data_IF_675567773515
#
_entry.id   IF_675567773515
#
_cell.length_a   1.000
_cell.length_b   1.000
_cell.length_c   1.000
_cell.angle_alpha   90.00
_cell.angle_beta   90.00
_cell.angle_gamma   90.00
#
_symmetry.space_group_name_H-M   'P 1'
#
loop_
_entity.id
_entity.type
_entity.pdbx_description
1 polymer ?
#
# COMPACT_ATOMS: atom_id res chain seq x y z
N UNK A 1 8.57 13.03 -0.14
CA UNK A 1 9.22 11.52 -0.07
C UNK A 1 10.06 11.13 -0.88
N UNK A 2 11.21 10.78 -0.31
CA UNK A 2 12.55 10.05 -1.39
C UNK A 2 12.07 8.62 -1.62
N UNK A 3 13.05 8.12 -2.47
CA UNK A 3 12.72 6.41 -2.77
C UNK A 3 13.72 5.95 -1.74
N UNK A 4 14.60 6.94 -1.26
CA UNK A 4 15.69 6.11 0.02
C UNK A 4 14.84 6.09 0.74
N UNK A 5 13.94 6.53 1.76
CA UNK A 5 12.96 6.09 2.28
C UNK A 5 12.26 4.86 2.12
N UNK A 6 11.57 4.67 1.40
CA UNK A 6 10.99 3.80 0.68
C UNK A 6 11.59 2.01 1.06
N UNK A 7 13.44 2.31 0.54
CA UNK A 7 14.38 1.18 0.25
C UNK A 7 14.50 0.71 1.68
N UNK A 8 14.47 1.74 2.57
CA UNK A 8 15.26 2.17 3.95
C UNK A 8 13.67 1.02 4.99
N UNK A 9 12.59 1.11 4.29
CA UNK A 9 11.79 0.71 5.04
C UNK A 9 11.47 -0.53 4.55
N UNK A 10 11.63 -0.97 3.43
CA UNK A 10 11.78 -2.65 2.62
C UNK A 10 12.79 -3.34 3.61
N UNK A 11 13.86 -2.79 3.85
CA UNK A 11 15.25 -3.37 3.88
C UNK A 11 15.11 -3.96 5.87
N UNK A 12 14.30 -2.47 6.37
CA UNK A 12 14.13 -2.60 7.64
C UNK A 12 13.08 -3.51 8.23
N UNK A 13 12.12 -4.12 7.48
CA UNK A 13 10.97 -4.97 7.89
C UNK A 13 11.88 -6.47 7.44
N UNK A 14 10.80 -7.27 7.65
CA UNK A 14 10.57 -8.70 7.44
C UNK A 14 9.32 -9.46 7.57
N UNK A 15 9.69 -10.42 6.56
CA UNK A 15 8.18 -11.19 6.35
C UNK A 15 7.59 -10.40 5.17
N UNK A 16 6.32 -10.73 4.76
CA UNK A 16 5.72 -10.53 3.25
C UNK A 16 5.29 -9.35 3.27
N UNK A 17 5.56 -8.67 2.34
CA UNK A 17 5.46 -7.23 1.96
C UNK A 17 4.44 -6.95 0.88
N UNK A 18 3.56 -6.18 0.94
CA UNK A 18 2.28 -5.73 -0.03
C UNK A 18 2.69 -3.86 -0.34
N UNK A 19 2.46 -4.02 -2.12
CA UNK A 19 2.58 -2.29 -2.51
C UNK A 19 1.18 -2.60 -3.12
N UNK A 20 1.10 -1.02 -2.54
CA UNK A 20 -0.47 -0.89 -3.03
C UNK A 20 -0.42 0.31 -3.85
N UNK A 21 -0.53 0.59 -5.13
CA UNK A 21 -0.84 1.66 -5.99
C UNK A 21 -1.74 2.64 -6.44
N UNK A 22 -2.31 3.45 -6.02
CA UNK A 22 -4.17 4.38 -6.29
C UNK A 22 -3.78 4.80 -7.83
N UNK A 23 -4.40 4.06 -8.83
CA UNK A 23 -4.20 4.15 -10.16
C UNK A 23 -5.14 5.50 -10.46
N UNK A 24 -6.43 5.41 -9.96
CA UNK A 24 -6.89 6.37 -10.41
C UNK A 24 -7.62 7.77 -9.43
N UNK A 25 -8.46 8.60 -9.67
CA UNK A 25 -8.89 9.32 -8.85
C UNK A 25 -7.98 10.70 -8.74
N UNK A 26 -8.51 11.29 -7.06
CA UNK A 26 -7.53 12.66 -6.66
C UNK A 26 -6.52 11.94 -6.17
N UNK A 27 -6.18 11.18 -5.87
CA UNK A 27 -5.28 10.41 -4.86
C UNK A 27 -4.32 9.65 -6.13
N UNK A 28 -3.95 9.33 -7.20
CA UNK A 28 -3.85 8.94 -8.15
C UNK A 28 -2.08 9.15 -8.17
N UNK A 29 -1.20 8.00 -7.85
CA UNK A 29 0.00 7.92 -7.39
C UNK A 29 0.10 7.65 -6.11
N UNK A 30 -0.84 8.22 -5.25
CA UNK A 30 -0.33 7.25 -3.88
C UNK A 30 0.29 6.07 -3.55
N UNK A 31 1.05 5.72 -2.46
CA UNK A 31 1.68 3.82 -2.30
C UNK A 31 1.37 3.73 -0.84
N UNK A 32 1.58 2.96 -0.69
CA UNK A 32 0.96 2.04 0.89
C UNK A 32 1.81 0.91 0.98
N UNK A 33 3.20 0.98 1.49
CA UNK A 33 3.98 -0.47 1.58
C UNK A 33 3.36 -0.63 3.38
N UNK A 34 2.88 -2.22 3.16
CA UNK A 34 2.31 -3.42 4.40
C UNK A 34 3.22 -4.05 4.66
N UNK A 35 3.89 -4.39 5.74
CA UNK A 35 4.92 -5.58 5.73
C UNK A 35 3.71 -6.36 7.19
N UNK A 36 3.48 -7.50 6.56
CA UNK A 36 2.64 -8.61 7.31
C UNK A 36 1.20 -7.80 7.87
N UNK A 37 0.27 -6.96 6.85
CA UNK A 37 -0.86 -6.25 7.15
C UNK A 37 -0.61 -4.88 7.67
N UNK A 38 0.71 -4.88 8.23
CA UNK A 38 0.73 -3.29 8.73
C UNK A 38 1.78 -2.49 8.12
N UNK A 39 1.12 -0.85 8.12
CA UNK A 39 1.45 -0.08 7.55
C UNK A 39 2.99 0.00 8.22
N UNK A 40 4.17 -0.01 6.66
CA UNK A 40 5.47 0.30 7.36
C UNK A 40 5.81 1.51 6.71
N UNK A 41 5.48 2.20 5.46
CA UNK A 41 5.48 3.32 4.34
C UNK A 41 4.40 3.74 3.38
N UNK A 42 3.84 5.11 3.84
CA UNK A 42 4.47 5.92 4.51
C UNK A 42 3.89 5.21 6.52
N UNK A 43 4.39 5.57 7.18
CA UNK A 43 4.29 5.30 8.90
C UNK A 43 2.76 5.36 8.84
N UNK A 44 2.53 6.63 8.89
CA UNK A 44 1.06 7.12 8.84
C UNK A 44 0.28 7.35 7.35
N UNK A 45 -0.49 6.45 6.92
CA UNK A 45 -1.20 6.84 5.76
C UNK A 45 -2.08 7.55 5.73
N UNK A 46 -2.82 7.94 4.87
CA UNK A 46 -4.27 9.07 4.54
C UNK A 46 -4.70 8.38 3.69
N UNK A 47 -5.76 9.20 3.53
CA UNK A 47 -6.68 9.18 2.48
C UNK A 47 -7.43 8.11 2.06
N UNK A 48 -7.61 7.42 0.88
CA UNK A 48 -8.22 6.57 0.73
C UNK A 48 -7.60 5.20 1.22
N UNK A 49 -6.48 4.72 1.38
CA UNK A 49 -5.78 3.61 1.09
C UNK A 49 -5.96 3.48 2.94
N UNK A 50 -5.39 4.66 3.67
CA UNK A 50 -6.11 4.74 5.66
C UNK A 50 -6.93 4.28 5.73
N UNK A 51 -8.34 4.35 4.79
CA UNK A 51 -9.45 3.88 5.14
C UNK A 51 -9.96 2.73 4.83
N UNK A 52 -9.30 2.45 3.78
CA UNK A 52 -9.40 0.47 3.68
C UNK A 52 -8.40 -0.45 3.98
N UNK A 53 -7.45 0.21 4.50
CA UNK A 53 -6.63 -0.89 5.37
C UNK A 53 -6.96 -2.31 5.90
N UNK A 54 -8.06 -2.42 6.49
CA UNK A 54 -8.61 -3.48 6.81
C UNK A 54 -8.58 -4.73 5.47
N UNK A 55 -9.44 -3.89 4.27
CA UNK A 55 -9.51 -4.57 3.04
C UNK A 55 -8.31 -5.12 2.46
N UNK A 56 -7.07 -4.08 2.46
CA UNK A 56 -6.20 -3.96 2.08
C UNK A 56 -5.05 -5.47 2.76
N UNK A 57 -5.47 -5.28 4.09
CA UNK A 57 -4.32 -6.09 4.38
C UNK A 57 -4.90 -7.66 4.66
N UNK A 58 -6.04 -7.65 4.49
CA UNK A 58 -6.89 -8.79 3.85
C UNK A 58 -6.85 -8.93 2.62
N UNK A 59 -6.10 -8.56 1.48
CA UNK A 59 -5.92 -9.52 0.62
C UNK A 59 -5.18 -9.90 -0.01
N UNK A 60 -5.44 -11.41 -0.44
CA UNK A 60 -4.92 -12.54 -0.51
C UNK A 60 -3.67 -12.66 -1.70
N UNK A 61 -4.20 -11.99 -3.13
CA UNK A 61 -3.12 -12.08 -4.03
C UNK A 61 -2.92 -10.64 -4.41
N UNK A 62 -2.10 -10.38 -5.50
CA UNK A 62 -1.51 -9.62 -6.43
C UNK A 62 -2.85 -9.43 -7.58
N UNK A 63 -2.89 -7.98 -7.58
CA UNK A 63 -3.78 -7.49 -9.15
C UNK A 63 -4.91 -6.24 -8.64
N UNK A 64 -5.83 -6.17 -9.44
CA UNK A 64 -6.17 -4.67 -9.33
C UNK A 64 -7.49 -5.29 -8.70
N UNK A 65 -7.65 -4.15 -7.68
CA UNK A 65 -9.11 -3.61 -6.87
C UNK A 65 -9.65 -2.96 -6.94
N UNK A 66 -10.97 -2.57 -6.91
CA UNK A 66 -11.42 -1.31 -6.45
C UNK A 66 -12.07 -1.08 -4.91
N UNK A 67 -11.61 0.07 -4.84
CA UNK A 67 -11.60 1.33 -3.31
C UNK A 67 -12.60 2.38 -3.59
N UNK A 68 -13.85 2.37 -2.49
CA UNK A 68 -14.97 3.55 -3.10
C UNK A 68 -14.76 4.06 -4.78
N UNK A 69 -14.79 3.31 -5.70
CA UNK A 69 -14.55 3.72 -6.96
C UNK A 69 -13.32 3.88 -7.40
N UNK A 70 -12.70 3.56 -7.11
CA UNK A 70 -11.21 3.92 -7.48
C UNK A 70 -10.19 2.64 -7.80
N UNK A 71 -9.38 2.69 -8.56
CA UNK A 71 -9.21 1.56 -9.31
C UNK A 71 -7.40 1.56 -8.47
N UNK A 72 -7.16 0.77 -7.64
CA UNK A 72 -5.86 0.22 -6.94
C UNK A 72 -5.04 -0.86 -7.51
N UNK A 73 -3.84 -0.82 -7.33
CA UNK A 73 -2.59 -2.06 -7.93
C UNK A 73 -1.90 -2.66 -6.40
N UNK A 74 -2.15 -3.98 -6.62
CA UNK A 74 -1.57 -4.74 -4.98
C UNK A 74 -0.41 -5.16 -5.50
N UNK A 75 0.57 -5.33 -4.89
CA UNK A 75 1.77 -6.12 -5.38
C UNK A 75 2.33 -6.80 -4.00
N UNK A 76 2.01 -8.09 -3.81
CA UNK A 76 3.17 -8.79 -3.07
C UNK A 76 4.46 -9.60 -3.94
N UNK A 77 5.02 -8.99 -2.30
CA UNK A 77 6.47 -9.90 -2.66
C UNK A 77 6.75 -10.97 -1.56
#
# INVERSE_FOLDING_TARGET
>A
MSIREFLDALRSTQGQHTLVSVLDGPESGARLLLCEGVPVWPARPEGLLARNLPALAGCGASGLLTLEGVRVFVEKF
#
